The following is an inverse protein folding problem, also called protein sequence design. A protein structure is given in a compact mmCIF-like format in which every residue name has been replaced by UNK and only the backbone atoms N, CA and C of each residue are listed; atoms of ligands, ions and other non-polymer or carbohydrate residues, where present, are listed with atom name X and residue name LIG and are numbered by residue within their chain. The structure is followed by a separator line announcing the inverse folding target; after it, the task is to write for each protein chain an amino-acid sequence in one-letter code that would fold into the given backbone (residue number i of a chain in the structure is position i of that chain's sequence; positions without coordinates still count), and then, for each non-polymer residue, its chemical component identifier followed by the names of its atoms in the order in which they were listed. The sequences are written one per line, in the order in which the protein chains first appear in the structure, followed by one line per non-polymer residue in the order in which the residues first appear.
data_IF_164138287202
#
_entry.id   IF_164138287202
#
_cell.length_a   1.000
_cell.length_b   1.000
_cell.length_c   1.000
_cell.angle_alpha   90.00
_cell.angle_beta   90.00
_cell.angle_gamma   90.00
#
_symmetry.space_group_name_H-M   'P 1'
#
loop_
_entity.id
_entity.type
_entity.pdbx_description
1 polymer ?
#
# COMPACT_ATOMS: atom_id res chain seq x y z
N UNK A 1 -11.72 27.11 -26.85
CA UNK A 1 -11.92 25.76 -26.23
C UNK A 1 -12.27 26.42 -24.53
N UNK A 2 -14.07 25.49 -23.77
CA UNK A 2 -14.26 25.56 -22.76
C UNK A 2 -13.69 24.23 -22.11
N UNK A 3 -13.05 24.69 -21.03
CA UNK A 3 -12.31 23.55 -20.06
C UNK A 3 -13.16 23.32 -18.84
N UNK A 4 -14.20 24.16 -18.90
CA UNK A 4 -15.15 24.32 -17.46
C UNK A 4 -15.99 22.92 -17.19
N UNK A 5 -16.40 22.00 -18.09
CA UNK A 5 -16.25 20.94 -18.39
C UNK A 5 -15.75 19.72 -17.44
N UNK A 6 -14.00 19.85 -17.32
CA UNK A 6 -13.35 18.89 -16.51
C UNK A 6 -13.27 19.52 -15.18
N UNK A 7 -14.01 20.79 -14.64
CA UNK A 7 -14.23 20.98 -13.46
C UNK A 7 -13.18 19.85 -12.62
N UNK A 8 -12.81 20.55 -11.15
CA UNK A 8 -11.45 19.76 -10.73
C UNK A 8 -10.46 18.69 -11.17
N UNK A 9 -10.11 18.64 -12.76
CA UNK A 9 -9.20 18.31 -13.11
C UNK A 9 -7.89 18.81 -13.41
N UNK A 10 -6.79 18.13 -13.16
CA UNK A 10 -5.57 18.86 -13.14
C UNK A 10 -5.20 18.52 -14.89
N UNK A 11 -4.66 19.47 -15.72
CA UNK A 11 -3.75 19.00 -16.37
C UNK A 11 -2.39 19.14 -16.15
N UNK A 12 -1.71 17.72 -17.28
CA UNK A 12 -0.69 17.52 -17.14
C UNK A 12 -0.02 17.83 -18.72
N UNK A 13 0.99 18.48 -18.55
CA UNK A 13 1.55 18.49 -20.13
C UNK A 13 2.32 17.24 -20.94
N UNK A 14 1.94 16.73 -21.96
CA UNK A 14 2.48 15.09 -22.10
C UNK A 14 3.97 15.40 -22.50
N UNK A 15 4.83 16.74 -23.04
CA UNK A 15 6.37 16.34 -23.37
C UNK A 15 7.05 17.12 -22.27
N UNK A 16 6.65 17.95 -21.39
CA UNK A 16 7.45 18.21 -19.95
C UNK A 16 6.57 17.59 -18.63
N UNK A 17 5.67 16.79 -19.22
CA UNK A 17 5.26 16.17 -17.63
C UNK A 17 4.53 17.48 -16.52
N UNK A 18 4.54 18.84 -17.05
CA UNK A 18 4.42 19.49 -16.56
C UNK A 18 3.13 19.69 -15.52
N UNK A 19 2.77 19.70 -14.59
CA UNK A 19 1.44 19.73 -14.05
C UNK A 19 1.22 21.11 -13.84
N UNK A 20 -0.36 21.47 -14.31
CA UNK A 20 -0.74 22.79 -14.91
C UNK A 20 -2.19 22.71 -13.47
N UNK A 21 -1.70 24.50 -12.73
CA UNK A 21 -3.26 24.41 -11.57
C UNK A 21 -4.81 23.40 -12.46
N UNK A 22 -5.88 23.40 -11.15
CA UNK A 22 -6.80 22.43 -11.28
C UNK A 22 -7.70 23.31 -11.95
N UNK A 23 -8.57 22.89 -13.18
CA UNK A 23 -9.67 23.77 -13.48
C UNK A 23 -10.65 23.84 -13.24
N UNK A 24 -11.09 25.40 -12.96
CA UNK A 24 -11.80 25.89 -11.66
C UNK A 24 -13.05 26.40 -12.64
N UNK A 25 -14.15 27.06 -12.19
CA UNK A 25 -15.64 27.99 -12.74
C UNK A 25 -14.81 29.08 -13.77
N UNK A 26 -13.42 29.22 -13.33
CA UNK A 26 -13.17 30.87 -14.19
C UNK A 26 -12.58 30.28 -15.39
N UNK A 27 -12.33 30.97 -16.36
CA UNK A 27 -11.47 30.78 -17.95
C UNK A 27 -10.11 30.61 -17.49
N UNK A 28 -9.61 29.98 -18.11
CA UNK A 28 -8.07 28.86 -17.64
C UNK A 28 -7.24 29.16 -18.93
N UNK A 29 -6.77 30.79 -18.35
CA UNK A 29 -5.97 31.57 -18.87
C UNK A 29 -4.68 30.02 -19.39
N UNK A 30 -4.33 30.00 -21.22
CA UNK A 30 -2.92 30.18 -21.56
C UNK A 30 -2.54 30.91 -22.22
N UNK A 31 -1.17 30.96 -22.38
CA UNK A 31 -0.32 31.46 -23.29
C UNK A 31 0.57 30.63 -23.86
N UNK A 32 0.37 31.18 -25.07
CA UNK A 32 0.90 30.26 -26.33
C UNK A 32 1.77 31.19 -26.92
N UNK A 33 3.51 30.42 -27.68
CA UNK A 33 3.68 31.20 -28.34
C UNK A 33 3.34 31.43 -29.90
N UNK A 34 4.09 31.94 -30.85
CA UNK A 34 3.48 31.65 -32.11
C UNK A 34 3.35 30.55 -32.77
N UNK A 35 2.37 30.24 -33.50
CA UNK A 35 1.95 28.80 -33.87
C UNK A 35 2.83 27.31 -32.85
N UNK A 36 2.49 28.06 -31.59
CA UNK A 36 2.86 26.86 -30.23
C UNK A 36 1.28 25.96 -29.97
N UNK A 37 1.34 24.84 -29.69
CA UNK A 37 0.33 24.11 -29.46
C UNK A 37 0.62 23.23 -27.98
N UNK A 38 0.04 22.75 -27.02
CA UNK A 38 -0.27 22.03 -26.21
C UNK A 38 -1.08 20.94 -26.39
N UNK A 39 -0.66 19.36 -25.38
CA UNK A 39 -1.20 18.27 -25.56
C UNK A 39 -1.11 18.39 -23.72
N UNK A 40 -2.33 18.02 -23.08
CA UNK A 40 -2.67 17.63 -21.58
C UNK A 40 -3.56 16.53 -21.63
N UNK A 41 -2.59 15.37 -20.48
CA UNK A 41 -3.52 14.63 -20.03
C UNK A 41 -4.03 15.36 -19.12
N UNK A 42 -5.82 15.02 -18.73
CA UNK A 42 -6.19 15.36 -17.76
C UNK A 42 -6.56 14.57 -16.30
N UNK A 43 -5.88 15.03 -15.53
CA UNK A 43 -5.51 13.81 -14.03
C UNK A 43 -7.12 13.78 -13.58
N UNK A 44 -7.60 13.21 -13.05
CA UNK A 44 -8.98 13.33 -12.22
C UNK A 44 -8.08 13.62 -11.02
N UNK A 45 -8.64 14.20 -9.88
CA UNK A 45 -8.42 13.94 -8.67
C UNK A 45 -8.44 12.57 -8.05
N UNK A 46 -7.54 11.99 -6.87
CA UNK A 46 -7.77 10.65 -6.39
C UNK A 46 -9.08 10.89 -5.42
N UNK A 47 -9.82 10.54 -4.96
CA UNK A 47 -10.70 10.15 -4.15
C UNK A 47 -10.04 10.76 -2.43
N UNK A 48 -9.92 11.84 -1.84
CA UNK A 48 -9.84 12.21 -0.92
C UNK A 48 -10.53 10.96 0.08
N UNK A 49 -9.00 10.10 0.51
CA UNK A 49 -9.94 9.03 0.64
C UNK A 49 -9.68 9.70 2.37
N UNK A 50 -10.73 9.99 2.66
CA UNK A 50 -11.29 10.82 4.08
C UNK A 50 -11.62 9.19 4.60
N UNK A 51 -10.32 8.81 5.29
CA UNK A 51 -10.29 7.83 6.61
C UNK A 51 -11.05 8.55 7.43
N UNK A 52 -12.30 7.87 7.27
CA UNK A 52 -13.13 7.98 8.55
C UNK A 52 -11.90 6.97 9.74
N UNK A 53 -11.67 7.38 10.40
CA UNK A 53 -11.15 6.91 11.66
C UNK A 53 -12.53 6.28 12.27
N UNK A 54 -12.63 5.10 12.17
CA UNK A 54 -13.38 4.38 12.96
C UNK A 54 -12.92 4.91 14.53
N UNK A 55 -13.80 5.61 15.05
CA UNK A 55 -13.85 5.84 16.45
C UNK A 55 -13.85 4.66 17.16
N UNK A 56 -13.55 3.35 16.82
CA UNK A 56 -13.80 1.89 17.37
C UNK A 56 -12.65 1.39 17.10
N UNK A 57 -11.86 1.61 16.34
CA UNK A 57 -10.36 0.43 16.37
C UNK A 57 -9.95 0.85 17.72
N UNK A 58 -10.61 0.43 18.46
CA UNK A 58 -9.88 -0.51 19.48
C UNK A 58 -9.01 -1.07 19.13
N UNK A 59 -7.57 -0.76 19.95
CA UNK A 59 -6.21 -1.56 19.60
C UNK A 59 -6.45 -2.83 18.99
N UNK A 60 -5.91 -3.39 17.74
CA UNK A 60 -6.00 -4.68 17.00
C UNK A 60 -4.45 -4.57 17.29
N UNK A 61 -4.38 -4.96 19.09
CA UNK A 61 -3.33 -5.20 19.54
C UNK A 61 -2.44 -6.50 18.48
N UNK A 62 -0.83 -6.39 18.70
CA UNK A 62 -0.22 -7.15 17.52
C UNK A 62 -0.52 -8.43 17.89
N UNK A 63 -0.78 -8.96 18.96
CA UNK A 63 -1.39 -9.67 19.71
C UNK A 63 -2.33 -10.84 19.14
N UNK A 64 -3.27 -9.73 19.03
CA UNK A 64 -4.75 -10.66 18.69
C UNK A 64 -4.71 -11.09 17.31
N UNK A 65 -4.13 -10.71 15.91
CA UNK A 65 -3.71 -10.51 14.63
C UNK A 65 -2.72 -12.10 15.05
N UNK A 66 -1.65 -11.77 15.80
CA UNK A 66 -0.93 -12.90 16.20
C UNK A 66 -1.38 -14.68 16.39
N UNK A 67 -2.25 -14.71 17.40
CA UNK A 67 -3.26 -15.60 18.05
C UNK A 67 -4.63 -16.05 16.83
N UNK A 68 -5.28 -15.44 16.12
CA UNK A 68 -5.49 -15.59 14.94
C UNK A 68 -5.13 -16.38 13.57
N UNK A 69 -3.77 -15.88 13.55
CA UNK A 69 -3.03 -16.73 12.36
C UNK A 69 -2.19 -17.83 12.89
N UNK A 70 -2.32 -17.84 14.32
CA UNK A 70 -2.02 -18.80 15.12
C UNK A 70 -2.97 -20.28 15.00
N UNK A 71 -4.39 -19.68 15.15
CA UNK A 71 -5.64 -20.74 15.20
C UNK A 71 -5.72 -21.01 13.92
N UNK A 72 -5.48 -19.99 12.85
CA UNK A 72 -5.71 -20.89 11.28
C UNK A 72 -4.03 -21.60 10.85
N UNK A 73 -3.84 -22.00 11.99
CA UNK A 73 -2.41 -22.89 10.98
C UNK A 73 -1.24 -21.89 9.88
N UNK A 74 -1.68 -20.92 10.29
CA UNK A 74 -0.55 -19.44 9.06
C UNK A 74 0.51 -19.65 9.84
N UNK A 75 0.56 -19.84 10.73
CA UNK A 75 1.84 -19.55 11.55
C UNK A 75 2.19 -20.27 12.56
N UNK A 76 3.20 -21.32 12.35
CA UNK A 76 3.50 -22.45 13.31
C UNK A 76 4.78 -21.98 14.60
N UNK A 77 4.50 -22.48 15.55
CA UNK A 77 5.38 -21.74 16.77
C UNK A 77 7.00 -22.53 16.24
N UNK A 78 7.68 -21.68 16.24
CA UNK A 78 9.07 -21.78 15.90
C UNK A 78 9.82 -21.51 16.88
N UNK A 79 9.73 -22.94 17.76
CA UNK A 79 10.92 -23.38 19.35
C UNK A 79 10.42 -23.95 20.02
N UNK A 80 10.86 -25.68 20.26
CA UNK A 80 11.99 -26.44 20.47
C UNK A 80 12.10 -27.46 19.80
N UNK A 81 13.43 -27.68 19.95
CA UNK A 81 13.75 -28.99 19.78
C UNK A 81 13.88 -29.92 20.71
N UNK A 82 12.84 -31.00 20.70
CA UNK A 82 13.19 -31.88 21.99
C UNK A 82 14.43 -32.41 21.93
N UNK A 83 15.25 -32.12 23.43
CA UNK A 83 16.38 -33.08 23.51
C UNK A 83 16.28 -34.44 23.17
N UNK A 84 17.20 -35.09 22.88
CA UNK A 84 17.79 -36.01 22.89
C UNK A 84 18.28 -36.71 23.64
N UNK A 85 17.49 -37.35 24.62
CA UNK A 85 17.87 -37.77 25.62
C UNK A 85 17.70 -39.33 25.55
N UNK A 86 18.66 -40.06 24.64
CA UNK A 86 19.12 -41.52 24.73
C UNK A 86 20.34 -42.10 25.84
N UNK A 87 19.04 -41.90 26.97
CA UNK A 87 19.74 -42.48 27.52
C UNK A 87 19.36 -43.54 28.17
N UNK A 88 20.17 -45.15 28.08
CA UNK A 88 20.28 -46.33 28.90
C UNK A 88 19.78 -47.59 28.13
N UNK A 89 20.30 -48.26 27.18
CA UNK A 89 20.30 -49.59 27.40
C UNK A 89 21.66 -50.12 27.49
N UNK A 90 22.00 -50.85 28.90
CA UNK A 90 22.95 -51.12 29.32
C UNK A 90 23.02 -53.01 28.97
N UNK A 91 24.65 -53.62 28.29
CA UNK A 91 24.85 -54.33 28.54
C UNK A 91 24.29 -55.76 27.71
N UNK A 92 24.87 -56.97 27.38
CA UNK A 92 26.23 -57.37 27.51
C UNK A 92 27.28 -57.95 26.15
N UNK A 93 28.24 -58.35 26.27
CA UNK A 93 29.50 -59.07 25.76
C UNK A 93 29.84 -58.65 24.37
N UNK A 94 31.03 -58.81 23.45
CA UNK A 94 31.98 -60.17 23.95
C UNK A 94 33.05 -59.88 23.12
N UNK A 95 34.28 -60.75 24.16
CA UNK A 95 35.65 -60.36 24.22
C UNK A 95 36.10 -60.80 22.79
N UNK A 96 37.44 -59.91 22.23
CA UNK A 96 38.74 -60.24 21.46
C UNK A 96 39.40 -59.07 21.61
#
# INVERSE_FOLDING_TARGET
MDLRQFEGYSPVELTGRVEFPQIGVLPYMLSLAGHGFYWFELSKPAPEIVAEEPEDRENVTSSAVADSLLAAGLVSDAEERPGDNIADDRDPGDDR
#
